data_IF_287034825960
#
_entry.id   IF_287034825960
#
_cell.length_a   1.000
_cell.length_b   1.000
_cell.length_c   1.000
_cell.angle_alpha   90.00
_cell.angle_beta   90.00
_cell.angle_gamma   90.00
#
_symmetry.space_group_name_H-M   'P 1'
#
loop_
_entity.id
_entity.type
_entity.pdbx_description
1 polymer ?
#
# COMPACT_ATOMS: atom_id res chain seq x y z
N UNK A 1 2.00 28.92 -0.75
CA UNK A 1 3.25 28.10 -0.13
C UNK A 1 3.43 27.05 -1.25
N UNK A 2 4.33 26.66 -2.11
CA UNK A 2 4.17 25.19 -2.95
C UNK A 2 5.34 24.32 -2.17
N UNK A 3 3.84 22.83 -1.80
CA UNK A 3 5.16 21.81 -1.81
C UNK A 3 5.88 21.42 -2.31
N UNK A 4 7.20 21.29 -2.12
CA UNK A 4 8.17 20.80 -2.32
C UNK A 4 7.83 19.57 -3.61
N UNK A 5 8.71 18.89 -4.64
CA UNK A 5 8.74 17.76 -5.24
C UNK A 5 9.00 16.52 -4.18
N UNK A 6 8.09 15.69 -4.14
CA UNK A 6 8.02 14.40 -3.41
C UNK A 6 9.48 13.45 -4.37
N UNK A 7 10.42 12.77 -3.86
CA UNK A 7 11.53 12.31 -4.02
C UNK A 7 11.20 10.83 -3.19
N UNK A 8 10.32 9.90 -4.50
CA UNK A 8 9.90 8.90 -3.83
C UNK A 8 10.98 7.45 -4.95
N UNK A 9 11.66 6.78 -3.54
CA UNK A 9 12.77 5.63 -4.04
C UNK A 9 11.99 3.96 -4.21
N UNK A 10 11.86 3.46 -5.31
CA UNK A 10 11.53 2.27 -5.42
C UNK A 10 12.56 1.24 -5.42
N UNK A 11 12.97 0.56 -4.47
CA UNK A 11 13.72 -0.87 -4.44
C UNK A 11 13.27 -2.27 -5.50
N UNK A 12 14.43 -1.99 -6.13
CA UNK A 12 14.20 -4.04 -7.48
C UNK A 12 14.34 -4.82 -6.33
N UNK A 13 15.13 -5.08 -5.06
CA UNK A 13 16.12 -5.97 -4.75
C UNK A 13 15.02 -6.53 -3.48
N UNK A 14 15.04 -7.10 -2.92
CA UNK A 14 14.75 -7.78 -0.97
C UNK A 14 15.31 -8.75 -0.57
N UNK A 15 15.36 -8.80 0.73
CA UNK A 15 15.99 -9.83 1.48
C UNK A 15 14.67 -10.02 1.94
N UNK A 16 15.14 -12.19 2.18
CA UNK A 16 13.98 -12.51 2.56
C UNK A 16 14.33 -12.57 4.46
N UNK A 17 13.27 -12.16 4.90
CA UNK A 17 13.44 -11.64 6.24
C UNK A 17 12.69 -12.57 7.16
N UNK A 18 12.26 -13.79 6.61
CA UNK A 18 11.86 -14.86 7.51
C UNK A 18 13.35 -15.86 7.28
N UNK A 19 14.29 -16.48 5.88
CA UNK A 19 14.84 -16.93 6.41
C UNK A 19 16.16 -16.21 6.95
N UNK A 20 16.32 -15.01 6.90
CA UNK A 20 17.23 -14.41 7.95
C UNK A 20 17.05 -14.32 9.32
N UNK A 21 15.47 -14.32 9.36
CA UNK A 21 15.10 -14.59 11.19
C UNK A 21 15.32 -16.00 11.61
N UNK A 22 15.45 -16.89 11.13
CA UNK A 22 15.82 -18.24 11.33
C UNK A 22 17.16 -18.06 11.76
N UNK A 23 17.94 -17.92 10.83
CA UNK A 23 19.34 -18.52 10.74
C UNK A 23 19.77 -17.13 11.91
N UNK A 24 19.12 -16.53 12.41
CA UNK A 24 19.38 -15.52 13.33
C UNK A 24 19.09 -16.42 14.76
N UNK A 25 18.23 -16.79 14.63
CA UNK A 25 17.44 -17.29 15.98
C UNK A 25 18.58 -18.85 16.51
N UNK A 26 18.22 -19.85 15.22
CA UNK A 26 18.82 -21.14 15.46
C UNK A 26 20.39 -21.32 15.36
N UNK A 27 21.43 -20.07 14.77
CA UNK A 27 22.60 -19.92 14.59
C UNK A 27 23.10 -18.38 15.30
N UNK A 28 22.72 -17.62 15.75
CA UNK A 28 23.34 -16.34 16.15
C UNK A 28 23.69 -15.29 15.32
N UNK A 29 23.65 -14.10 15.17
CA UNK A 29 23.74 -13.04 14.75
C UNK A 29 25.13 -13.20 13.65
N UNK A 30 25.81 -13.67 14.13
CA UNK A 30 26.99 -13.77 13.12
C UNK A 30 26.69 -14.64 12.11
N UNK A 31 25.85 -15.63 12.28
CA UNK A 31 25.72 -16.66 11.24
C UNK A 31 24.52 -15.67 9.70
N UNK A 32 23.82 -14.78 10.18
CA UNK A 32 22.69 -14.28 10.03
C UNK A 32 24.05 -13.10 8.91
N UNK A 33 24.71 -12.57 9.43
CA UNK A 33 25.73 -11.27 9.15
C UNK A 33 26.44 -12.36 7.98
N UNK A 34 26.74 -13.50 7.67
CA UNK A 34 27.87 -14.21 6.80
C UNK A 34 26.43 -14.20 5.85
N UNK A 35 25.35 -14.60 6.41
CA UNK A 35 24.41 -15.00 5.21
C UNK A 35 24.05 -13.49 4.31
N UNK A 36 24.20 -12.28 4.94
CA UNK A 36 24.17 -11.06 4.47
C UNK A 36 25.10 -10.47 3.47
N UNK A 37 26.25 -11.17 3.79
CA UNK A 37 27.05 -10.68 3.44
C UNK A 37 27.86 -11.78 1.53
N UNK A 38 27.19 -13.31 2.11
CA UNK A 38 27.17 -14.46 0.76
C UNK A 38 25.85 -13.95 0.01
N UNK A 39 24.55 -13.97 0.56
CA UNK A 39 23.59 -14.04 -0.36
C UNK A 39 23.31 -12.97 -1.07
N UNK A 40 22.54 -12.90 -2.38
CA UNK A 40 22.12 -11.91 -3.13
C UNK A 40 20.71 -11.74 -3.00
N UNK A 41 19.99 -10.61 -2.46
CA UNK A 41 19.09 -10.39 -2.42
C UNK A 41 18.19 -10.63 -3.47
N UNK A 42 16.77 -11.06 -3.22
CA UNK A 42 15.61 -11.33 -4.37
C UNK A 42 15.21 -10.49 -4.79
N UNK A 43 14.72 -10.42 -6.48
CA UNK A 43 13.92 -9.46 -6.85
C UNK A 43 12.66 -9.46 -6.01
N UNK A 44 12.37 -7.62 -5.82
CA UNK A 44 11.03 -7.53 -4.96
C UNK A 44 9.92 -8.27 -6.01
N UNK A 45 8.85 -8.90 -5.45
CA UNK A 45 7.67 -9.24 -6.42
C UNK A 45 7.34 -8.29 -6.92
N UNK A 46 6.39 -8.66 -8.08
CA UNK A 46 5.50 -7.35 -8.35
C UNK A 46 4.89 -7.22 -7.72
N UNK A 47 3.71 -5.83 -7.31
CA UNK A 47 2.78 -5.76 -6.86
C UNK A 47 1.78 -5.89 -7.51
N UNK A 48 0.63 -7.02 -7.10
CA UNK A 48 -0.69 -7.14 -7.85
C UNK A 48 -1.39 -6.03 -8.67
N UNK A 49 -1.28 -5.83 -9.74
CA UNK A 49 -1.92 -5.21 -10.23
C UNK A 49 -4.11 -5.29 -9.65
N UNK A 50 -4.17 -4.53 -8.56
CA UNK A 50 -5.26 -4.54 -8.28
C UNK A 50 -6.38 -4.33 -9.17
N UNK A 51 -7.50 -5.11 -9.45
CA UNK A 51 -8.55 -4.34 -10.93
C UNK A 51 -9.92 -4.66 -9.48
N UNK A 52 -10.95 -3.93 -9.88
CA UNK A 52 -11.95 -4.13 -9.71
C UNK A 52 -13.35 -4.56 -11.02
N UNK A 53 -13.86 -5.75 -10.96
CA UNK A 53 -14.50 -6.25 -12.09
C UNK A 53 -15.66 -6.00 -12.08
N UNK A 54 -16.36 -5.42 -11.01
CA UNK A 54 -18.12 -5.22 -10.86
C UNK A 54 -17.95 -3.42 -10.95
N UNK A 55 -18.72 -3.24 -12.48
CA UNK A 55 -19.14 -1.54 -12.63
C UNK A 55 -20.42 -2.18 -13.38
N UNK A 56 -21.61 -1.82 -12.55
CA UNK A 56 -22.83 -1.89 -12.77
C UNK A 56 -23.61 -1.13 -14.24
N UNK A 57 -22.17 -0.53 -14.78
CA UNK A 57 -22.18 0.45 -15.86
C UNK A 57 -21.64 0.10 -17.00
N UNK A 58 -20.95 -1.19 -16.63
CA UNK A 58 -19.61 -1.60 -17.97
C UNK A 58 -18.48 -0.73 -17.68
N UNK A 59 -18.14 0.33 -17.24
CA UNK A 59 -17.26 0.89 -17.13
C UNK A 59 -15.95 0.41 -16.42
N UNK A 60 -15.14 0.45 -16.66
CA UNK A 60 -13.68 0.45 -15.71
C UNK A 60 -13.55 1.03 -14.62
N UNK A 61 -13.75 0.34 -13.66
CA UNK A 61 -13.42 1.52 -12.00
C UNK A 61 -12.03 1.38 -11.67
N UNK A 62 -11.60 2.78 -11.25
CA UNK A 62 -10.39 2.92 -10.78
C UNK A 62 -10.48 1.52 -9.34
N UNK A 63 -8.61 1.11 -9.70
CA UNK A 63 -8.49 -0.17 -8.59
C UNK A 63 -9.04 -0.07 -7.23
N UNK A 64 -8.82 1.55 -6.79
CA UNK A 64 -9.31 1.92 -4.84
C UNK A 64 -10.42 2.68 -4.99
N UNK A 65 -11.59 2.37 -5.78
CA UNK A 65 -12.62 2.95 -6.03
C UNK A 65 -13.70 2.48 -4.96
N UNK A 66 -13.90 1.24 -4.18
CA UNK A 66 -14.45 0.25 -3.49
C UNK A 66 -13.69 0.90 -1.86
N UNK A 67 -12.21 1.73 -1.81
CA UNK A 67 -11.90 1.48 -0.45
C UNK A 67 -12.48 1.86 0.52
N UNK A 68 -13.22 1.74 1.64
CA UNK A 68 -13.94 2.56 2.45
C UNK A 68 -12.55 2.94 3.62
N UNK A 69 -13.16 4.09 4.71
CA UNK A 69 -12.38 4.73 5.60
C UNK A 69 -12.10 3.75 6.43
N UNK A 70 -11.13 3.68 7.57
CA UNK A 70 -10.91 2.51 8.33
C UNK A 70 -11.88 3.03 9.59
N UNK A 71 -12.89 2.08 9.77
CA UNK A 71 -13.87 2.13 11.13
C UNK A 71 -15.03 2.68 10.58
N UNK A 72 -15.13 3.09 9.32
CA UNK A 72 -16.66 3.26 8.65
C UNK A 72 -17.27 1.90 7.81
N UNK A 73 -18.22 1.44 8.88
CA UNK A 73 -19.66 0.64 7.86
C UNK A 73 -20.31 2.01 7.69
N UNK A 74 -20.41 2.58 6.60
CA UNK A 74 -21.47 3.65 6.02
C UNK A 74 -21.10 4.83 6.87
N UNK A 75 -20.51 6.05 6.11
CA UNK A 75 -20.53 6.86 7.02
C UNK A 75 -21.83 7.44 6.91
N UNK A 76 -22.02 8.21 8.29
CA UNK A 76 -23.88 8.83 8.53
C UNK A 76 -23.70 10.08 7.11
N UNK A 77 -24.33 9.57 6.06
CA UNK A 77 -24.61 10.78 5.09
C UNK A 77 -25.22 11.87 6.00
N UNK A 78 -26.22 11.58 6.80
CA UNK A 78 -26.50 12.80 7.78
C UNK A 78 -26.05 14.23 7.57
N UNK A 79 -24.50 13.61 8.31
CA UNK A 79 -23.36 14.86 8.47
C UNK A 79 -23.05 15.50 7.15
N UNK A 80 -23.29 15.48 6.00
CA UNK A 80 -22.72 15.70 4.79
C UNK A 80 -23.98 16.71 4.07
N UNK A 81 -24.97 17.08 4.57
CA UNK A 81 -25.52 17.80 3.98
C UNK A 81 -25.49 19.19 4.19
N UNK A 82 -24.35 19.78 3.58
CA UNK A 82 -23.74 21.11 3.01
C UNK A 82 -24.85 21.96 2.55
N UNK A 83 -25.65 22.18 2.65
CA UNK A 83 -26.75 22.82 2.13
C UNK A 83 -26.44 24.72 2.04
N UNK A 84 -25.84 24.93 1.20
CA UNK A 84 -25.12 26.34 0.80
C UNK A 84 -26.66 27.22 0.50
N UNK A 85 -26.94 28.15 1.61
CA UNK A 85 -27.74 29.19 1.66
C UNK A 85 -27.46 30.20 0.61
N UNK A 86 -28.43 30.58 -0.82
CA UNK A 86 -28.18 31.08 -1.74
C UNK A 86 -27.81 30.90 -2.88
N UNK A 87 -29.54 30.56 -3.49
CA UNK A 87 -28.80 30.21 -4.31
C UNK A 87 -30.87 31.61 -4.94
N UNK A 88 -30.44 32.75 -4.40
CA UNK A 88 -31.64 33.46 -5.17
C UNK A 88 -31.99 33.21 -6.78
N UNK A 89 -32.91 32.95 -7.07
CA UNK A 89 -32.79 33.28 -8.54
C UNK A 89 -34.17 34.66 -9.01
#
# INVERSE_FOLDING_TARGET
RARAPRRTVVGTMAWNLEELAAVRRDHGPEAALRLLGAARPHTTPAEPSRTLANSPTGARLHPYADLQPPGSRTADLRKLGHRSPGSAG
#
